data_IF_241078677518
#
_entry.id   IF_241078677518
#
_cell.length_a   1.000
_cell.length_b   1.000
_cell.length_c   1.000
_cell.angle_alpha   90.00
_cell.angle_beta   90.00
_cell.angle_gamma   90.00
#
_symmetry.space_group_name_H-M   'P 1'
#
loop_
_entity.id
_entity.type
_entity.pdbx_description
1 polymer ?
#
# COMPACT_ATOMS: atom_id res chain seq x y z
N UNK A 1 -33.81 9.47 1.01
CA UNK A 1 -32.23 9.36 1.49
C UNK A 1 -31.35 8.51 1.85
N UNK A 2 -30.69 7.26 1.30
CA UNK A 2 -29.86 6.41 1.69
C UNK A 2 -28.54 7.18 1.43
N UNK A 3 -27.51 7.12 2.51
CA UNK A 3 -26.56 7.82 2.37
C UNK A 3 -25.35 6.81 2.08
N UNK A 4 -25.40 6.35 1.14
CA UNK A 4 -24.27 6.36 0.57
C UNK A 4 -23.16 5.77 1.47
N UNK A 5 -23.18 4.05 1.17
CA UNK A 5 -21.56 3.19 1.97
C UNK A 5 -20.58 4.17 0.97
N UNK A 6 -20.34 5.13 0.51
CA UNK A 6 -19.71 5.96 -0.22
C UNK A 6 -18.35 5.93 0.68
N UNK A 7 -18.70 6.84 2.11
CA UNK A 7 -17.60 7.09 3.28
C UNK A 7 -17.45 6.14 4.16
N UNK A 8 -17.23 4.44 3.42
CA UNK A 8 -16.28 3.63 4.20
C UNK A 8 -15.37 3.44 2.88
N UNK A 9 -15.57 3.51 1.94
CA UNK A 9 -14.76 3.33 1.12
C UNK A 9 -13.48 4.43 0.95
N UNK A 10 -12.34 3.89 0.32
CA UNK A 10 -11.30 4.89 0.04
C UNK A 10 -11.68 4.84 -1.05
N UNK A 11 -12.15 6.08 -2.39
CA UNK A 11 -11.80 6.64 -3.57
C UNK A 11 -10.56 7.13 -3.65
N UNK A 12 -10.18 7.63 -5.43
CA UNK A 12 -9.09 8.18 -5.88
C UNK A 12 -9.16 9.68 -5.33
N UNK A 13 -10.18 10.57 -5.04
CA UNK A 13 -10.47 11.56 -4.74
C UNK A 13 -9.89 11.76 -3.46
N UNK A 14 -9.99 11.11 -2.55
CA UNK A 14 -9.28 11.06 -0.98
C UNK A 14 -7.63 11.32 -0.92
N UNK A 15 -7.01 10.25 -1.92
CA UNK A 15 -5.71 9.92 -2.35
C UNK A 15 -5.30 11.77 -2.83
N UNK A 16 -5.92 12.53 -3.61
CA UNK A 16 -5.56 14.12 -3.90
C UNK A 16 -4.16 14.13 -4.38
N UNK A 17 -3.83 12.31 -5.48
CA UNK A 17 -2.78 12.47 -6.12
C UNK A 17 -1.60 11.99 -5.27
N UNK A 18 -1.67 11.76 -3.93
CA UNK A 18 -0.65 10.91 -3.12
C UNK A 18 -0.31 9.73 -3.75
N UNK A 19 0.60 8.84 -2.91
CA UNK A 19 1.06 7.45 -3.38
C UNK A 19 1.31 7.31 -1.63
N UNK A 20 0.32 6.63 -1.02
CA UNK A 20 0.22 5.93 0.07
C UNK A 20 0.50 4.28 0.15
N UNK A 21 1.78 4.12 1.01
CA UNK A 21 2.08 3.05 1.28
C UNK A 21 1.17 2.48 2.28
N UNK A 22 0.65 1.16 1.90
CA UNK A 22 -0.87 0.69 2.82
C UNK A 22 -0.80 -0.89 3.11
N UNK A 23 -0.50 -1.33 4.40
CA UNK A 23 -0.21 -2.98 4.55
C UNK A 23 -1.70 -3.39 4.39
N UNK A 24 -2.21 -4.54 3.60
CA UNK A 24 -3.58 -5.19 3.27
C UNK A 24 -3.53 -5.92 5.32
N UNK A 25 -4.77 -5.89 5.78
CA UNK A 25 -4.80 -6.37 7.11
C UNK A 25 -5.91 -7.50 6.55
N UNK A 26 -6.73 -7.45 5.40
CA UNK A 26 -7.92 -8.62 5.41
C UNK A 26 -8.49 -7.73 4.39
N UNK A 27 -9.09 -9.17 3.49
CA UNK A 27 -10.22 -9.02 2.29
C UNK A 27 -11.26 -9.34 2.63
N UNK A 28 -12.43 -8.58 2.31
CA UNK A 28 -13.62 -9.36 2.59
C UNK A 28 -14.80 -9.29 1.33
N UNK A 29 -15.44 -10.12 0.91
CA UNK A 29 -16.57 -9.82 -0.35
C UNK A 29 -17.98 -8.86 0.61
N UNK A 30 -17.96 -7.39 -0.04
CA UNK A 30 -18.73 -6.93 0.77
C UNK A 30 -19.95 -6.87 -0.26
N UNK A 31 -21.30 -6.59 -0.31
CA UNK A 31 -22.49 -6.19 -1.08
C UNK A 31 -22.31 -4.74 -1.28
N UNK A 32 -21.79 -3.75 -1.93
CA UNK A 32 -21.66 -2.48 -2.42
C UNK A 32 -22.76 -2.03 -3.40
N UNK A 33 -23.58 -1.55 -2.94
CA UNK A 33 -24.87 -0.59 -3.98
C UNK A 33 -24.47 0.44 -4.78
N UNK A 34 -23.79 0.04 -5.97
CA UNK A 34 -23.98 0.96 -6.78
C UNK A 34 -25.15 1.88 -6.81
N UNK A 35 -24.89 3.21 -7.16
CA UNK A 35 -25.35 4.75 -7.23
C UNK A 35 -26.51 4.37 -8.33
N UNK A 36 -26.66 3.03 -9.11
CA UNK A 36 -27.98 2.29 -9.59
C UNK A 36 -28.88 1.71 -9.23
N UNK A 37 -28.49 1.51 -7.47
CA UNK A 37 -29.43 0.76 -6.70
C UNK A 37 -29.05 -0.54 -6.40
N UNK A 38 -28.44 -1.07 -7.29
CA UNK A 38 -28.49 -2.67 -7.50
C UNK A 38 -27.34 -3.28 -6.67
N UNK A 39 -27.30 -3.86 -5.66
CA UNK A 39 -26.29 -4.14 -5.04
C UNK A 39 -25.36 -5.28 -5.83
N UNK A 40 -24.08 -5.02 -5.90
CA UNK A 40 -23.19 -5.99 -6.23
C UNK A 40 -21.63 -6.47 -5.42
N UNK A 41 -21.50 -7.70 -5.57
CA UNK A 41 -20.67 -7.87 -4.50
C UNK A 41 -18.97 -7.61 -5.36
N UNK A 42 -18.25 -6.88 -4.49
CA UNK A 42 -17.43 -6.85 -4.57
C UNK A 42 -16.39 -6.75 -3.69
N UNK A 43 -14.92 -7.93 -3.78
CA UNK A 43 -14.17 -7.93 -3.04
C UNK A 43 -13.58 -6.29 -2.24
N UNK A 44 -13.49 -6.10 -0.90
CA UNK A 44 -13.10 -4.98 -0.56
C UNK A 44 -11.60 -5.67 0.70
N UNK A 45 -10.71 -4.33 0.36
CA UNK A 45 -9.48 -4.63 1.24
C UNK A 45 -9.14 -3.44 2.31
N UNK A 46 -9.30 -4.11 3.68
CA UNK A 46 -9.36 -3.26 4.38
C UNK A 46 -7.27 -2.99 5.03
N UNK A 47 -6.98 -2.01 5.02
CA UNK A 47 -5.63 -1.86 5.29
C UNK A 47 -5.33 -1.48 6.65
N UNK A 48 -4.17 -2.05 7.58
CA UNK A 48 -3.85 -1.65 8.86
C UNK A 48 -3.49 0.03 8.89
N UNK A 49 -3.74 0.41 9.83
CA UNK A 49 -4.31 1.88 10.15
C UNK A 49 -4.71 2.86 9.43
N UNK A 50 -6.02 2.65 8.18
CA UNK A 50 -6.78 3.12 7.42
C UNK A 50 -8.48 2.91 7.66
N UNK A 51 -8.72 3.45 8.84
CA UNK A 51 -10.30 3.65 8.38
C UNK A 51 -11.61 3.29 7.45
N UNK A 52 -10.68 3.22 6.49
CA UNK A 52 -11.29 3.35 5.07
C UNK A 52 -10.96 1.33 4.25
N UNK A 53 -12.09 0.93 3.72
CA UNK A 53 -11.86 -0.07 2.63
C UNK A 53 -11.53 0.63 1.38
N UNK A 54 -10.58 -0.46 0.85
CA UNK A 54 -10.55 0.20 -0.88
C UNK A 54 -11.46 -1.47 -1.85
N UNK A 55 -12.29 -0.73 -2.31
CA UNK A 55 -12.91 -1.70 -3.56
C UNK A 55 -11.68 -2.19 -4.57
N UNK A 56 -11.85 -3.57 -4.67
CA UNK A 56 -10.80 -4.06 -5.25
C UNK A 56 -12.18 -4.27 -6.65
N UNK A 57 -11.39 -3.66 -7.42
CA UNK A 57 -12.29 -3.77 -9.16
C UNK A 57 -11.39 -5.12 -9.64
N UNK A 58 -11.78 -5.65 -10.98
CA UNK A 58 -11.24 -6.91 -11.47
C UNK A 58 -9.67 -6.43 -11.87
N UNK A 59 -9.84 -5.67 -12.20
CA UNK A 59 -8.22 -5.15 -12.75
C UNK A 59 -6.96 -5.28 -11.50
N UNK A 60 -7.53 -5.06 -10.73
CA UNK A 60 -6.46 -4.75 -9.15
C UNK A 60 -6.65 -5.87 -8.61
N UNK A 61 -7.44 -6.81 -8.36
CA UNK A 61 -7.44 -8.13 -8.43
C UNK A 61 -6.28 -8.81 -8.86
N UNK A 62 -6.30 -8.93 -10.37
CA UNK A 62 -5.59 -8.87 -11.63
C UNK A 62 -4.42 -8.63 -10.92
N UNK A 63 -3.50 -7.41 -10.69
CA UNK A 63 -2.66 -7.14 -10.15
C UNK A 63 -1.81 -7.83 -9.05
N UNK A 64 -3.24 -7.99 -7.80
CA UNK A 64 -2.99 -8.69 -6.80
C UNK A 64 -2.58 -9.90 -6.97
N UNK A 65 -3.35 -10.58 -7.77
CA UNK A 65 -2.85 -11.77 -8.59
C UNK A 65 -1.14 -12.08 -9.36
N UNK A 66 -1.09 -11.20 -9.57
CA UNK A 66 0.10 -11.21 -10.23
C UNK A 66 1.07 -10.72 -9.67
N UNK A 67 1.19 -10.23 -8.41
CA UNK A 67 2.26 -9.73 -7.33
C UNK A 67 2.27 -10.49 -6.47
N UNK A 68 1.30 -11.24 -6.13
CA UNK A 68 1.27 -12.02 -4.59
C UNK A 68 0.74 -13.78 -4.83
N UNK A 69 0.87 -14.35 -5.86
CA UNK A 69 -0.16 -15.01 -6.76
C UNK A 69 -1.76 -15.47 -6.28
N UNK A 70 -2.07 -16.79 -6.97
CA UNK A 70 -3.80 -16.73 -7.04
C UNK A 70 -4.60 -16.94 -5.10
N UNK A 71 -3.62 -16.80 -4.76
CA UNK A 71 -3.99 -16.56 -3.50
C UNK A 71 -4.36 -15.22 -2.58
N UNK A 72 -5.56 -14.73 -2.48
CA UNK A 72 -5.87 -14.08 -1.07
C UNK A 72 -5.57 -13.53 -0.15
N UNK A 73 -5.44 -14.39 0.43
CA UNK A 73 -4.91 -14.74 1.69
C UNK A 73 -2.90 -14.26 2.14
N UNK A 74 -2.30 -15.00 0.68
CA UNK A 74 -1.18 -14.53 0.38
C UNK A 74 -0.84 -13.12 0.30
N UNK A 75 -2.00 -12.30 0.39
CA UNK A 75 -2.08 -10.83 0.11
C UNK A 75 -1.83 -10.20 1.41
N UNK A 76 -2.17 -10.53 2.27
CA UNK A 76 -2.89 -10.34 4.10
C UNK A 76 -1.57 -9.89 4.67
N UNK A 77 -1.34 -8.80 5.16
CA UNK A 77 0.24 -8.80 5.54
C UNK A 77 1.42 -7.70 4.97
N UNK A 78 0.60 -7.85 3.58
CA UNK A 78 1.80 -7.72 2.38
C UNK A 78 1.78 -6.11 2.14
N UNK A 79 2.34 -5.27 1.67
CA UNK A 79 2.77 -3.86 1.87
C UNK A 79 2.43 -3.71 0.37
N UNK A 80 1.52 -2.51 -0.22
CA UNK A 80 0.85 -2.16 -1.37
C UNK A 80 0.86 -0.34 -1.42
N UNK A 81 1.65 -0.12 -2.59
CA UNK A 81 1.02 1.28 -2.65
C UNK A 81 -0.06 1.45 -3.30
N UNK A 82 -0.77 2.37 -3.23
CA UNK A 82 -2.30 2.93 -3.66
C UNK A 82 -1.80 4.06 -4.55
N UNK A 83 -2.55 4.57 -5.77
CA UNK A 83 -2.05 5.54 -6.86
C UNK A 83 -3.54 5.59 -7.47
N UNK A 84 -3.70 7.00 -7.25
CA UNK A 84 -5.08 7.38 -7.91
C UNK A 84 -4.71 7.86 -9.44
N UNK A 85 -5.12 7.51 -10.30
CA UNK A 85 -4.61 7.54 -11.63
C UNK A 85 -6.08 8.26 -12.28
N UNK A 86 -6.06 9.62 -12.97
CA UNK A 86 -7.35 10.17 -13.54
C UNK A 86 -7.45 9.40 -14.98
N UNK A 87 -8.56 8.99 -15.26
CA UNK A 87 -8.53 7.90 -16.67
C UNK A 87 -9.60 8.09 -17.06
N UNK A 88 -9.70 8.13 -18.47
CA UNK A 88 -11.00 8.44 -18.82
C UNK A 88 -11.84 6.87 -18.89
N UNK A 89 -12.58 6.56 -18.77
CA UNK A 89 -13.17 5.25 -18.61
C UNK A 89 -14.71 5.44 -19.49
N UNK A 90 -15.16 4.67 -21.02
CA UNK A 90 -16.37 4.75 -21.47
C UNK A 90 -16.84 6.06 -21.55
N UNK A 91 -15.91 7.28 -21.62
CA UNK A 91 -16.23 8.64 -21.92
C UNK A 91 -16.55 8.95 -20.63
N UNK A 92 -16.38 8.69 -19.57
CA UNK A 92 -16.52 9.54 -18.14
C UNK A 92 -15.45 9.85 -17.71
N UNK A 93 -14.79 10.70 -17.05
CA UNK A 93 -13.53 10.92 -15.85
C UNK A 93 -13.92 10.24 -14.71
N UNK A 94 -12.97 9.15 -14.02
CA UNK A 94 -12.76 8.53 -13.25
C UNK A 94 -11.58 8.66 -12.78
N UNK A 95 -11.10 8.50 -11.49
CA UNK A 95 -10.50 8.41 -10.92
C UNK A 95 -10.23 7.24 -9.86
N UNK A 96 -9.75 5.79 -11.06
CA UNK A 96 -9.23 4.87 -10.43
C UNK A 96 -8.10 4.71 -9.17
N UNK A 97 -8.62 3.86 -8.32
CA UNK A 97 -7.45 3.62 -7.47
C UNK A 97 -6.63 2.68 -7.44
N UNK A 98 -5.54 2.84 -8.38
CA UNK A 98 -4.56 1.28 -8.73
C UNK A 98 -3.77 0.90 -7.56
N UNK A 99 -3.97 -0.34 -7.53
CA UNK A 99 -2.48 -1.36 -6.60
C UNK A 99 -1.34 -1.30 -7.46
N UNK A 100 0.02 -0.73 -6.80
CA UNK A 100 0.89 -1.16 -7.39
C UNK A 100 1.93 -1.64 -6.38
N UNK A 101 2.68 -2.43 -6.58
CA UNK A 101 4.15 -3.08 -5.65
C UNK A 101 4.40 -1.89 -4.79
N UNK A 102 4.41 -2.09 -3.24
CA UNK A 102 5.43 -1.28 -2.65
C UNK A 102 6.67 -0.98 -3.05
N UNK A 103 7.46 -0.61 -3.58
CA UNK A 103 9.24 -0.91 -3.72
C UNK A 103 9.32 -1.14 -1.99
N UNK A 104 10.18 -2.31 -2.19
CA UNK A 104 11.08 -2.55 -0.56
C UNK A 104 11.14 -1.51 0.24
N UNK A 105 10.60 -1.23 1.53
CA UNK A 105 10.90 -0.42 2.37
C UNK A 105 12.46 0.09 1.61
N UNK A 106 12.96 1.23 1.90
CA UNK A 106 14.52 1.07 2.13
C UNK A 106 14.41 1.16 3.60
N UNK A 107 15.25 -0.35 3.57
CA UNK A 107 16.43 -0.73 4.52
C UNK A 107 16.98 0.35 4.57
N UNK A 108 16.31 0.61 5.98
CA UNK A 108 17.47 1.60 6.47
C UNK A 108 18.85 0.72 6.63
N UNK A 109 19.30 0.24 6.23
CA UNK A 109 20.55 -0.37 6.44
C UNK A 109 20.62 0.52 7.36
N UNK A 110 21.26 -0.06 8.82
CA UNK A 110 21.42 1.35 9.93
C UNK A 110 22.63 1.46 9.30
N UNK A 111 22.57 2.81 9.66
CA UNK A 111 23.97 3.59 8.90
C UNK A 111 24.66 2.18 9.84
N UNK A 112 25.91 1.69 8.84
CA UNK A 112 27.31 1.34 9.81
C UNK A 112 27.69 2.77 10.78
N UNK A 113 27.57 2.89 11.58
CA UNK A 113 28.47 3.37 12.75
C UNK A 113 29.77 2.93 11.96
N UNK A 114 30.48 3.92 11.44
CA UNK A 114 31.99 2.93 11.40
C UNK A 114 32.33 2.79 12.65
N UNK A 115 32.85 1.41 12.66
CA UNK A 115 33.42 0.77 14.27
C UNK A 115 34.50 1.66 14.10
N UNK A 116 34.89 2.66 14.69
CA UNK A 116 35.82 3.55 14.55
C UNK A 116 35.86 3.02 16.28
N UNK A 117 36.57 1.48 16.05
CA UNK A 117 37.71 1.44 17.01
C UNK A 117 38.28 2.34 17.66
N UNK A 118 38.30 2.66 18.95
CA UNK A 118 39.05 3.97 19.72
C UNK A 118 40.79 3.23 19.51
N UNK A 119 41.24 4.75 18.26
CA UNK A 119 42.60 4.58 18.69
C UNK A 119 42.86 5.19 19.76
N UNK A 120 42.94 4.85 21.07
CA UNK A 120 44.27 4.99 21.37
C UNK A 120 44.28 4.31 23.00
N UNK A 121 45.52 3.39 23.25
CA UNK A 121 45.95 3.93 24.33
C UNK A 121 47.51 4.06 24.01
N UNK A 122 47.89 5.21 24.39
CA UNK A 122 49.62 5.89 24.48
C UNK A 122 50.07 4.57 25.54
N UNK A 123 51.02 4.60 24.72
CA UNK A 123 52.35 4.19 25.50
C UNK A 123 53.78 3.78 24.67
N UNK A 124 54.28 4.79 24.55
CA UNK A 124 55.55 4.76 25.28
C UNK A 124 57.11 3.54 25.05
N UNK A 125 58.41 4.54 24.79
CA UNK A 125 59.54 4.02 24.80
C UNK A 125 60.27 3.49 23.52
N UNK A 126 61.44 4.08 23.05
CA UNK A 126 62.39 3.79 23.22
C UNK A 126 63.19 3.10 21.81
N UNK A 127 64.07 3.28 21.57
CA UNK A 127 65.34 3.00 20.74
C UNK A 127 65.08 2.78 19.46
N UNK A 128 66.30 2.51 18.10
CA UNK A 128 67.86 2.73 18.21
C UNK A 128 68.08 2.64 16.66
N UNK A 129 68.64 3.54 15.87
CA UNK A 129 69.81 3.11 15.08
C UNK A 129 70.32 4.17 14.61
#
# INVERSE_FOLDING_TARGET
MKWSDFEKYLKGEHLQGRKPTVTIEKITLEECYAASGRPEQKPVAYFQGSKKGLILSPTNMRALHALFGDNVAACIGKRVQLEAVPMRVAGRDTLPVRINPAPPAPTSTPQARPAETPANPTSTAGQEE
#
